data_IF_430660539379
#
_entry.id   IF_430660539379
#
_cell.length_a   1.000
_cell.length_b   1.000
_cell.length_c   1.000
_cell.angle_alpha   90.00
_cell.angle_beta   90.00
_cell.angle_gamma   90.00
#
_symmetry.space_group_name_H-M   'P 1'
#
loop_
_entity.id
_entity.type
_entity.pdbx_description
1 polymer ?
#
# COMPACT_ATOMS: atom_id res chain seq x y z
N UNK A 1 -32.01 22.51 1.70
CA UNK A 1 -31.47 21.61 2.39
C UNK A 1 -30.56 20.84 1.18
N UNK A 2 -29.68 21.26 1.03
CA UNK A 2 -28.93 20.51 0.23
C UNK A 2 -28.32 19.17 0.37
N UNK A 3 -27.91 17.86 -0.33
CA UNK A 3 -26.77 17.42 -0.32
C UNK A 3 -26.14 17.72 -1.73
N UNK A 4 -24.50 18.46 -1.02
CA UNK A 4 -23.68 18.80 -2.57
C UNK A 4 -23.32 17.09 -2.91
N UNK A 5 -23.34 16.87 -4.48
CA UNK A 5 -22.82 15.64 -4.90
C UNK A 5 -21.50 15.48 -4.83
N UNK A 6 -20.58 16.86 -4.32
CA UNK A 6 -19.14 16.44 -3.97
C UNK A 6 -18.80 15.51 -2.35
N UNK A 7 -20.00 15.38 -1.60
CA UNK A 7 -20.04 14.41 -0.37
C UNK A 7 -20.37 13.34 -0.45
N UNK A 8 -20.87 12.65 -1.66
CA UNK A 8 -20.16 11.21 -1.96
C UNK A 8 -19.00 10.40 -1.75
N UNK A 9 -18.59 10.43 -0.46
CA UNK A 9 -17.45 9.46 0.07
C UNK A 9 -17.53 8.19 -0.71
N UNK A 10 -16.87 7.71 -1.89
CA UNK A 10 -17.38 6.46 -2.24
C UNK A 10 -17.24 5.43 -0.78
N UNK A 11 -18.29 4.28 -0.97
CA UNK A 11 -18.41 3.71 0.50
C UNK A 11 -17.56 3.18 0.53
N UNK A 12 -16.98 2.73 2.09
CA UNK A 12 -15.32 2.54 1.91
C UNK A 12 -15.54 0.97 1.50
N UNK A 13 -14.32 0.92 0.50
CA UNK A 13 -14.09 -0.13 -0.66
C UNK A 13 -13.97 -1.43 0.52
N UNK A 14 -14.97 -2.45 -0.45
CA UNK A 14 -15.26 -3.60 0.60
C UNK A 14 -13.68 -4.35 -0.11
N UNK A 15 -12.86 -5.29 1.21
CA UNK A 15 -11.79 -5.81 0.63
C UNK A 15 -12.02 -6.87 -0.60
N UNK A 16 -12.82 -7.05 -0.55
CA UNK A 16 -13.27 -7.90 -1.98
C UNK A 16 -13.87 -6.97 -3.07
N UNK A 17 -13.80 -6.11 -3.09
CA UNK A 17 -13.83 -5.21 -4.46
C UNK A 17 -12.13 -4.82 -4.86
N UNK A 18 -11.38 -4.81 -3.78
CA UNK A 18 -10.13 -4.49 -4.00
C UNK A 18 -9.29 -6.09 -4.39
N UNK A 19 -10.11 -7.03 -4.04
CA UNK A 19 -9.38 -8.87 -4.55
C UNK A 19 -10.08 -8.67 -5.77
N UNK A 20 -10.84 -8.54 -6.28
CA UNK A 20 -11.51 -8.78 -7.95
C UNK A 20 -10.42 -7.47 -8.44
N UNK A 21 -10.45 -6.40 -8.44
CA UNK A 21 -9.83 -5.60 -9.18
C UNK A 21 -8.43 -6.04 -9.18
N UNK A 22 -7.68 -6.50 -8.36
CA UNK A 22 -6.49 -7.73 -7.88
C UNK A 22 -6.54 -8.67 -9.17
N UNK A 23 -7.50 -9.38 -8.87
CA UNK A 23 -7.68 -10.66 -9.97
C UNK A 23 -7.63 -10.59 -10.96
N UNK A 24 -8.45 -9.04 -11.64
CA UNK A 24 -8.82 -9.24 -12.97
C UNK A 24 -7.50 -9.18 -14.14
N UNK A 25 -6.64 -8.42 -13.71
CA UNK A 25 -5.06 -8.31 -14.51
C UNK A 25 -3.75 -8.44 -13.54
N UNK A 26 -2.59 -8.13 -14.12
CA UNK A 26 -1.76 -8.56 -13.52
C UNK A 26 -0.94 -7.04 -12.86
N UNK A 27 -1.06 -5.89 -13.77
CA UNK A 27 -0.60 -4.95 -13.72
C UNK A 27 -1.79 -3.85 -13.42
N UNK A 28 -2.64 -3.62 -12.57
CA UNK A 28 -3.67 -2.72 -12.81
C UNK A 28 -2.63 -1.29 -12.69
N UNK A 29 -1.55 -0.77 -11.87
CA UNK A 29 -1.48 0.79 -12.04
C UNK A 29 -0.21 0.66 -12.70
N UNK A 30 0.50 -0.40 -13.31
CA UNK A 30 2.24 -0.82 -14.17
C UNK A 30 2.62 -1.03 -12.88
N UNK A 31 3.80 -1.12 -14.13
CA UNK A 31 5.34 -1.79 -13.04
C UNK A 31 6.12 0.07 -12.69
N UNK A 32 5.93 0.66 -13.14
CA UNK A 32 6.49 1.84 -13.05
C UNK A 32 5.88 2.81 -11.80
N UNK A 33 7.00 3.59 -10.88
CA UNK A 33 6.44 4.16 -9.58
C UNK A 33 5.48 5.12 -9.61
N UNK A 34 4.96 5.22 -8.64
CA UNK A 34 4.05 6.63 -8.96
C UNK A 34 5.03 8.14 -8.99
N UNK A 35 4.67 8.27 -9.85
CA UNK A 35 5.52 9.93 -10.97
C UNK A 35 5.63 10.94 -9.07
N UNK A 36 4.49 11.01 -8.48
CA UNK A 36 4.86 11.70 -7.10
C UNK A 36 5.60 11.24 -5.91
N UNK A 37 5.74 9.72 -5.66
CA UNK A 37 6.41 9.18 -5.02
C UNK A 37 8.02 8.90 -5.54
N UNK A 38 8.32 9.24 -6.75
CA UNK A 38 9.50 8.82 -7.60
C UNK A 38 10.17 10.43 -7.01
N UNK A 39 9.50 11.48 -7.34
CA UNK A 39 9.87 13.11 -7.21
C UNK A 39 10.30 13.25 -5.75
N UNK A 40 9.13 12.81 -5.02
CA UNK A 40 9.33 13.19 -3.82
C UNK A 40 10.43 12.46 -2.50
N UNK A 41 10.90 11.21 -3.31
CA UNK A 41 11.84 10.61 -2.71
C UNK A 41 13.08 10.40 -2.86
N UNK A 42 13.12 11.14 -4.38
CA UNK A 42 14.27 11.25 -4.99
C UNK A 42 15.69 11.89 -4.49
N UNK A 43 15.51 12.66 -2.97
CA UNK A 43 16.36 13.20 -2.60
C UNK A 43 16.48 12.86 -1.24
N UNK A 44 16.02 11.48 -0.63
CA UNK A 44 15.92 11.58 0.35
C UNK A 44 16.97 10.21 1.02
N UNK A 45 17.75 10.27 1.95
CA UNK A 45 18.98 9.60 2.58
C UNK A 45 17.74 7.94 2.66
N UNK A 46 18.95 7.10 2.12
CA UNK A 46 18.34 5.55 2.35
C UNK A 46 18.21 5.55 4.05
N UNK A 47 17.26 4.39 3.99
CA UNK A 47 16.18 4.33 5.81
C UNK A 47 15.39 3.36 5.57
N UNK A 48 14.68 3.29 6.48
CA UNK A 48 13.51 2.62 6.93
C UNK A 48 12.66 3.17 6.11
N UNK A 49 11.23 2.25 5.71
CA UNK A 49 10.21 3.12 4.81
C UNK A 49 9.07 1.72 5.01
N UNK A 50 7.94 2.33 5.03
CA UNK A 50 6.48 1.44 5.33
C UNK A 50 5.66 1.75 4.02
N UNK A 51 5.40 0.68 3.40
CA UNK A 51 4.64 0.95 2.02
C UNK A 51 3.16 0.38 2.72
N UNK A 52 2.23 1.12 2.96
CA UNK A 52 0.80 0.84 3.55
C UNK A 52 -0.15 0.83 1.83
N UNK A 53 -0.93 0.31 2.01
CA UNK A 53 -1.79 -0.34 0.72
C UNK A 53 -1.11 -0.78 -0.30
N UNK A 54 0.25 -1.50 -0.33
CA UNK A 54 1.15 -1.15 -1.43
C UNK A 54 0.73 -2.16 -2.90
N UNK A 55 -0.33 -2.70 -2.36
CA UNK A 55 -0.85 -3.25 -4.16
C UNK A 55 0.05 -4.45 -4.70
N UNK A 56 0.64 -3.45 -5.84
CA UNK A 56 1.59 -4.39 -6.61
C UNK A 56 2.77 -4.14 -6.42
N UNK A 57 3.08 -3.47 -5.48
CA UNK A 57 4.49 -3.15 -4.89
C UNK A 57 5.47 -2.25 -5.72
N UNK A 58 5.07 -1.99 -6.72
CA UNK A 58 5.87 -0.48 -7.56
C UNK A 58 6.45 0.07 -6.78
N UNK A 59 5.93 0.92 -5.75
CA UNK A 59 6.60 2.07 -5.58
C UNK A 59 7.41 1.58 -4.11
N UNK A 60 7.21 0.18 -3.25
CA UNK A 60 8.13 -0.31 -2.01
C UNK A 60 9.21 -1.24 -3.71
N UNK A 61 9.44 -1.71 -4.65
CA UNK A 61 10.17 -2.73 -5.10
C UNK A 61 11.23 -1.06 -5.66
N UNK A 62 10.39 -0.41 -6.63
CA UNK A 62 11.30 1.17 -6.72
C UNK A 62 12.18 1.79 -5.28
N UNK A 63 11.96 1.99 -4.78
CA UNK A 63 12.57 2.21 -3.46
C UNK A 63 13.28 1.48 -2.96
N UNK A 64 13.22 0.22 -2.74
CA UNK A 64 13.97 -0.86 -2.64
C UNK A 64 15.25 -0.86 -3.63
N UNK A 65 14.98 -1.04 -4.99
CA UNK A 65 16.56 -0.71 -6.07
C UNK A 65 17.27 0.39 -6.03
N UNK A 66 16.59 1.61 -5.04
CA UNK A 66 17.69 2.50 -5.16
C UNK A 66 18.90 2.35 -4.22
N UNK A 67 18.81 1.25 -3.57
CA UNK A 67 19.68 0.77 -2.58
C UNK A 67 19.63 1.66 -0.84
N UNK A 68 19.89 0.88 0.12
CA UNK A 68 20.12 1.53 1.30
C UNK A 68 18.62 1.65 2.06
N UNK A 69 17.48 1.47 1.07
CA UNK A 69 16.51 1.50 1.66
C UNK A 69 15.90 0.01 2.31
N UNK A 70 15.37 0.12 3.65
CA UNK A 70 15.03 -1.53 4.37
C UNK A 70 13.88 -0.98 3.99
N UNK A 71 12.53 -1.93 3.35
CA UNK A 71 11.03 -1.45 2.89
C UNK A 71 10.65 -2.70 3.74
N UNK A 72 9.50 -2.31 4.49
CA UNK A 72 7.62 -3.04 5.04
C UNK A 72 6.97 -2.44 4.09
N UNK A 73 6.49 -4.01 3.71
CA UNK A 73 5.10 -3.42 3.16
C UNK A 73 3.91 -4.45 3.26
N UNK A 74 3.01 -3.23 2.97
CA UNK A 74 1.27 -4.51 3.73
C UNK A 74 0.37 -3.98 2.66
N UNK A 75 -0.46 -4.96 2.56
CA UNK A 75 -1.54 -5.49 1.49
C UNK A 75 -0.88 -4.92 -0.26
N UNK A 76 0.35 -5.86 -0.09
CA UNK A 76 0.52 -6.37 -1.49
C UNK A 76 -0.08 -7.39 -2.14
N UNK A 77 0.05 -7.27 -3.24
CA UNK A 77 -0.98 -8.57 -3.79
C UNK A 77 -0.55 -10.18 -3.58
N UNK A 78 1.17 -10.16 -3.95
CA UNK A 78 1.61 -11.33 -3.48
C UNK A 78 2.11 -11.48 -2.36
N UNK A 79 1.75 -10.50 -1.02
CA UNK A 79 1.33 -10.85 0.32
C UNK A 79 -0.15 -11.57 0.89
N UNK A 80 -1.17 -11.27 0.16
CA UNK A 80 -1.97 -11.81 0.39
C UNK A 80 -1.32 -13.39 0.05
N UNK A 81 -1.23 -13.90 1.47
CA UNK A 81 -0.70 -15.68 1.50
C UNK A 81 -2.26 -16.32 1.02
N UNK A 82 -1.94 -17.61 0.15
CA UNK A 82 -3.47 -18.26 -0.17
C UNK A 82 -4.09 -18.71 0.97
N UNK A 83 -3.60 -18.51 2.19
CA UNK A 83 -4.14 -18.38 3.48
C UNK A 83 -4.60 -17.28 4.42
N UNK A 84 -4.71 -16.23 3.81
CA UNK A 84 -4.59 -14.91 3.95
C UNK A 84 -5.93 -14.58 5.25
N UNK A 85 -6.85 -15.44 4.72
CA UNK A 85 -8.10 -15.19 5.80
C UNK A 85 -7.82 -15.92 6.83
N UNK A 86 -6.34 -16.26 7.71
CA UNK A 86 -6.43 -16.82 8.64
C UNK A 86 -5.18 -15.87 9.32
N UNK A 87 -4.73 -15.18 8.32
CA UNK A 87 -3.54 -14.13 8.94
C UNK A 87 -4.56 -13.51 10.33
N UNK A 88 -4.02 -13.36 11.62
CA UNK A 88 -4.40 -12.68 12.24
C UNK A 88 -4.58 -10.89 12.03
N UNK A 89 -6.12 -10.20 12.40
CA UNK A 89 -6.05 -8.61 11.56
C UNK A 89 -5.19 -8.57 12.75
N UNK A 90 -3.88 -7.69 12.18
CA UNK A 90 -3.60 -7.03 13.28
C UNK A 90 -4.57 -5.65 14.04
N UNK A 91 -4.58 -5.28 15.45
CA UNK A 91 -5.23 -4.33 15.64
C UNK A 91 -4.99 -2.80 15.41
N UNK A 92 -5.84 -2.17 15.14
CA UNK A 92 -5.45 -0.89 15.12
C UNK A 92 -3.82 -0.21 16.17
N UNK A 93 -4.11 -0.12 17.34
CA UNK A 93 -2.89 -0.11 18.06
C UNK A 93 -1.23 -1.17 17.76
N UNK A 94 -1.96 -1.88 17.15
CA UNK A 94 -0.62 -2.73 16.68
C UNK A 94 -0.43 -2.16 15.26
N UNK A 95 -0.91 -2.09 14.57
CA UNK A 95 -1.15 -0.61 13.61
C UNK A 95 -0.19 0.30 13.65
N UNK A 96 -0.18 1.41 14.89
CA UNK A 96 0.37 2.11 15.30
C UNK A 96 1.55 1.92 15.66
N UNK A 97 1.72 0.91 16.58
CA UNK A 97 3.26 0.44 17.37
C UNK A 97 4.33 0.09 16.45
N UNK A 98 3.21 -0.51 14.95
CA UNK A 98 3.96 -1.09 13.79
C UNK A 98 4.85 0.41 12.93
N UNK A 99 4.06 1.45 13.07
CA UNK A 99 3.99 2.92 12.26
C UNK A 99 4.98 3.57 12.76
N UNK A 100 5.01 3.61 14.34
CA UNK A 100 5.91 4.52 15.23
C UNK A 100 7.35 3.62 15.57
N UNK A 101 7.34 2.26 15.50
CA UNK A 101 8.86 1.63 15.60
C UNK A 101 9.15 1.57 14.49
N UNK A 102 8.77 1.93 13.33
CA UNK A 102 9.21 2.21 12.21
C UNK A 102 9.66 3.49 11.65
N UNK A 103 9.14 4.59 12.30
CA UNK A 103 10.04 5.97 12.25
C UNK A 103 11.41 5.86 13.53
#
# INVERSE_FOLDING_TARGET
MTGDPSQQQPAGADSRAWDERYAARDLVWGAEPNRWVAQETSDLQPGRALDLAAGEGRNALWLASRGGFKIVASGMRQCLAPDAEQAPSMTEQELEKLFLALA
#
